data_IF_053891160226
#
_entry.id   IF_053891160226
#
_cell.length_a   1.000
_cell.length_b   1.000
_cell.length_c   1.000
_cell.angle_alpha   90.00
_cell.angle_beta   90.00
_cell.angle_gamma   90.00
#
_symmetry.space_group_name_H-M   'P 1'
#
loop_
_entity.id
_entity.type
_entity.pdbx_description
1 polymer ?
#
# COMPACT_ATOMS: atom_id res chain seq x y z
N UNK A 1 -46.20 -6.19 -20.81
CA UNK A 1 -44.70 -6.33 -20.73
C UNK A 1 -44.55 -5.42 -20.18
N UNK A 2 -45.22 -5.38 -19.07
CA UNK A 2 -44.83 -4.61 -17.61
C UNK A 2 -43.90 -6.06 -16.29
N UNK A 3 -45.15 -7.13 -16.63
CA UNK A 3 -44.74 -8.19 -15.38
C UNK A 3 -43.29 -8.67 -15.83
N UNK A 4 -42.85 -9.22 -16.97
CA UNK A 4 -41.78 -9.54 -17.24
C UNK A 4 -40.51 -9.33 -16.54
N UNK A 5 -40.43 -7.72 -16.49
CA UNK A 5 -39.15 -6.96 -16.25
C UNK A 5 -39.31 -7.20 -14.46
N UNK A 6 -40.38 -7.13 -14.13
CA UNK A 6 -40.77 -7.39 -12.42
C UNK A 6 -39.99 -8.59 -12.14
N UNK A 7 -40.47 -9.46 -13.01
CA UNK A 7 -40.00 -11.10 -12.63
C UNK A 7 -38.55 -11.17 -12.45
N UNK A 8 -38.14 -10.93 -13.66
CA UNK A 8 -36.74 -10.54 -13.91
C UNK A 8 -35.48 -10.11 -12.78
N UNK A 9 -36.18 -9.21 -12.45
CA UNK A 9 -35.45 -7.98 -11.11
C UNK A 9 -35.47 -8.89 -9.98
N UNK A 10 -36.93 -9.38 -9.60
CA UNK A 10 -36.87 -10.11 -8.02
C UNK A 10 -36.30 -11.31 -7.91
N UNK A 11 -35.92 -11.88 -9.63
CA UNK A 11 -34.99 -13.51 -9.93
C UNK A 11 -33.54 -12.85 -9.57
N UNK A 12 -32.88 -11.71 -10.02
CA UNK A 12 -31.46 -11.28 -9.66
C UNK A 12 -31.54 -10.97 -8.22
N UNK A 13 -32.61 -10.11 -7.98
CA UNK A 13 -32.21 -10.43 -6.31
C UNK A 13 -32.39 -10.85 -5.28
N UNK A 14 -32.78 -12.07 -5.57
CA UNK A 14 -33.36 -13.36 -4.88
C UNK A 14 -31.94 -14.40 -4.98
N UNK A 15 -31.53 -14.26 -6.40
CA UNK A 15 -30.17 -14.92 -6.52
C UNK A 15 -29.03 -13.88 -5.88
N UNK A 16 -28.70 -12.86 -5.79
CA UNK A 16 -27.75 -11.91 -4.97
C UNK A 16 -27.96 -12.24 -3.37
N UNK A 17 -29.19 -12.15 -2.94
CA UNK A 17 -29.56 -12.54 -1.54
C UNK A 17 -29.06 -14.20 -0.86
N UNK A 18 -28.93 -15.24 -2.42
CA UNK A 18 -28.38 -16.77 -1.97
C UNK A 18 -27.10 -16.30 -1.86
N UNK A 19 -26.68 -15.49 -2.99
CA UNK A 19 -25.20 -15.65 -3.12
C UNK A 19 -24.31 -14.80 -2.03
N UNK A 20 -25.11 -13.92 -0.95
CA UNK A 20 -24.81 -13.52 0.47
C UNK A 20 -24.84 -13.82 1.35
N UNK A 21 -25.63 -15.23 1.27
CA UNK A 21 -25.88 -15.98 2.70
C UNK A 21 -25.08 -17.17 2.28
N UNK A 22 -24.10 -17.41 1.27
CA UNK A 22 -23.10 -17.94 1.23
C UNK A 22 -21.79 -17.43 2.51
N UNK A 23 -22.27 -18.34 3.63
CA UNK A 23 -21.22 -17.95 5.07
C UNK A 23 -19.67 -18.64 4.57
N UNK A 24 -18.82 -17.20 4.35
CA UNK A 24 -17.53 -17.54 3.92
C UNK A 24 -17.13 -18.15 5.00
N UNK A 25 -17.14 -19.66 4.61
CA UNK A 25 -16.33 -20.96 5.51
C UNK A 25 -14.75 -20.49 4.59
N UNK A 26 -14.62 -19.78 4.34
CA UNK A 26 -13.13 -19.50 3.84
C UNK A 26 -12.04 -18.86 4.90
N UNK A 27 -11.99 -20.18 5.58
CA UNK A 27 -10.78 -19.97 6.40
C UNK A 27 -9.54 -19.37 5.48
N UNK A 28 -9.07 -18.37 6.58
CA UNK A 28 -7.91 -17.34 6.05
C UNK A 28 -6.50 -18.51 5.90
N UNK A 29 -5.73 -18.49 4.56
CA UNK A 29 -4.95 -18.69 3.71
C UNK A 29 -3.73 -18.07 4.33
N UNK A 30 -3.00 -19.02 5.39
CA UNK A 30 -1.70 -18.60 6.34
C UNK A 30 -0.59 -18.24 5.17
N UNK A 31 -0.73 -19.08 4.21
CA UNK A 31 0.08 -19.17 3.19
C UNK A 31 0.86 -18.50 2.23
N UNK A 32 1.34 -17.33 2.22
CA UNK A 32 1.85 -15.94 1.25
C UNK A 32 1.46 -16.44 0.16
N UNK A 33 2.10 -17.47 -0.18
CA UNK A 33 2.41 -17.66 -1.94
C UNK A 33 0.72 -18.41 -2.32
N UNK A 34 0.02 -19.21 -1.67
CA UNK A 34 -0.97 -19.98 -1.82
C UNK A 34 -1.89 -18.34 -1.83
N UNK A 35 -1.98 -17.59 -1.28
CA UNK A 35 -3.20 -16.80 -1.24
C UNK A 35 -2.62 -15.90 -2.37
N UNK A 36 -1.40 -15.16 -2.71
CA UNK A 36 -1.45 -14.93 -4.30
C UNK A 36 -2.19 -15.51 -5.61
N UNK A 37 -1.51 -17.05 -5.40
CA UNK A 37 -2.15 -17.98 -6.49
C UNK A 37 -3.33 -17.90 -6.49
N UNK A 38 -4.22 -18.11 -5.16
CA UNK A 38 -5.93 -17.93 -5.06
C UNK A 38 -6.32 -16.53 -6.26
N UNK A 39 -5.85 -15.18 -5.32
CA UNK A 39 -5.87 -13.84 -5.73
C UNK A 39 -5.92 -14.04 -7.12
N UNK A 40 -4.36 -14.26 -8.21
CA UNK A 40 -4.18 -14.79 -9.36
C UNK A 40 -5.46 -15.14 -10.22
N UNK A 41 -5.63 -16.20 -9.75
CA UNK A 41 -6.97 -16.90 -10.22
C UNK A 41 -7.67 -16.36 -10.20
N UNK A 42 -8.64 -15.28 -9.41
CA UNK A 42 -9.51 -14.72 -9.44
C UNK A 42 -9.84 -13.38 -9.84
N UNK A 43 -8.76 -12.93 -10.04
CA UNK A 43 -8.13 -12.08 -11.24
C UNK A 43 -8.19 -11.98 -12.56
N UNK A 44 -7.94 -13.35 -12.86
CA UNK A 44 -7.95 -14.05 -14.08
C UNK A 44 -9.78 -14.33 -14.17
N UNK A 45 -10.35 -14.48 -13.51
CA UNK A 45 -11.70 -14.97 -13.95
C UNK A 45 -12.75 -13.54 -13.80
N UNK A 46 -12.26 -12.58 -13.46
CA UNK A 46 -13.03 -11.50 -13.26
C UNK A 46 -12.46 -10.77 -14.63
N UNK A 47 -11.56 -10.39 -15.32
CA UNK A 47 -11.05 -10.36 -16.63
C UNK A 47 -11.51 -10.97 -17.29
N UNK A 48 -12.23 -11.84 -17.56
CA UNK A 48 -13.26 -12.81 -18.24
C UNK A 48 -14.22 -12.10 -18.44
N UNK A 49 -15.09 -11.69 -17.23
CA UNK A 49 -16.11 -10.98 -16.97
C UNK A 49 -16.37 -9.69 -17.85
N UNK A 50 -15.38 -9.17 -17.33
CA UNK A 50 -14.82 -7.63 -17.57
C UNK A 50 -14.86 -7.57 -19.15
N UNK A 51 -13.87 -8.65 -19.67
CA UNK A 51 -13.95 -8.40 -21.52
C UNK A 51 -15.67 -9.05 -21.79
N UNK A 52 -16.10 -9.84 -21.28
CA UNK A 52 -16.94 -10.27 -22.06
C UNK A 52 -18.41 -8.96 -21.79
N UNK A 53 -18.61 -8.20 -20.73
CA UNK A 53 -19.67 -7.47 -20.34
C UNK A 53 -19.10 -6.05 -21.32
N UNK A 54 -17.66 -6.10 -21.28
CA UNK A 54 -17.11 -4.87 -22.88
C UNK A 54 -17.52 -5.06 -23.91
N UNK A 55 -17.81 -6.80 -24.08
CA UNK A 55 -18.39 -6.61 -25.88
C UNK A 55 -19.79 -6.55 -26.06
N UNK A 56 -20.42 -7.27 -25.02
CA UNK A 56 -21.72 -7.19 -24.49
C UNK A 56 -22.35 -5.44 -24.59
N UNK A 57 -22.30 -4.86 -23.79
CA UNK A 57 -22.48 -3.25 -23.26
C UNK A 57 -21.56 -2.35 -23.74
N UNK A 58 -20.33 -2.65 -24.05
CA UNK A 58 -19.96 -1.45 -24.69
C UNK A 58 -18.75 -0.49 -23.67
N UNK A 59 -18.72 -0.96 -22.07
CA UNK A 59 -18.56 -0.38 -21.39
C UNK A 59 -17.15 -0.72 -20.95
N UNK A 60 -16.60 -0.04 -20.62
CA UNK A 60 -14.95 0.19 -20.05
C UNK A 60 -15.18 -0.06 -18.36
N UNK A 61 -14.28 -1.20 -18.10
CA UNK A 61 -13.98 -1.78 -16.68
C UNK A 61 -12.50 -1.36 -15.74
N UNK A 62 -12.46 -0.93 -14.89
CA UNK A 62 -11.02 -1.16 -14.30
C UNK A 62 -11.87 -1.56 -12.53
N UNK A 63 -10.82 -2.53 -12.31
CA UNK A 63 -11.05 -3.22 -10.74
C UNK A 63 -9.45 -2.78 -9.71
N UNK A 64 -9.96 -1.77 -9.08
CA UNK A 64 -8.26 -1.81 -8.08
C UNK A 64 -8.88 -2.49 -6.62
N UNK A 65 -7.59 -3.08 -6.81
CA UNK A 65 -7.21 -4.31 -5.86
C UNK A 65 -6.46 -3.74 -4.26
N UNK A 66 -7.01 -3.71 -3.21
CA UNK A 66 -6.16 -2.85 -2.01
C UNK A 66 -5.87 -4.04 -0.97
N UNK A 67 -4.97 -3.82 -0.43
CA UNK A 67 -4.26 -5.28 0.24
C UNK A 67 -4.47 -4.54 1.04
N UNK A 68 -4.88 -5.29 2.60
CA UNK A 68 -4.63 -4.86 3.99
C UNK A 68 -3.31 -5.51 4.63
N UNK A 69 -2.81 -6.48 3.81
CA UNK A 69 -1.87 -6.78 4.58
C UNK A 69 -0.33 -6.30 3.60
N UNK A 70 0.99 -6.37 4.00
CA UNK A 70 2.47 -5.82 3.26
C UNK A 70 2.71 -6.64 2.45
N UNK A 71 2.37 -8.21 2.64
CA UNK A 71 3.16 -9.70 1.47
C UNK A 71 1.90 -9.39 0.33
N UNK A 72 1.16 -8.64 0.18
CA UNK A 72 0.12 -8.44 -0.54
C UNK A 72 0.70 -7.23 -1.52
N UNK A 73 0.93 -6.53 -2.59
CA UNK A 73 1.09 -5.27 -2.99
C UNK A 73 -0.84 -5.59 -3.80
N UNK A 74 -0.82 -3.85 -3.32
CA UNK A 74 -2.16 -3.28 -4.19
C UNK A 74 -1.93 -3.02 -5.33
N UNK A 75 -2.72 -3.39 -6.59
CA UNK A 75 -2.98 -2.90 -7.58
C UNK A 75 -4.18 -2.51 -8.67
N UNK A 76 -4.06 -3.10 -9.47
CA UNK A 76 -5.14 -2.37 -10.46
C UNK A 76 -5.04 -3.30 -11.85
N UNK A 77 -6.00 -4.02 -12.45
CA UNK A 77 -6.56 -4.44 -13.72
C UNK A 77 -7.96 -4.38 -14.12
N UNK A 78 -7.85 -3.96 -15.11
CA UNK A 78 -9.38 -4.00 -16.28
C UNK A 78 -9.93 -4.83 -17.53
N UNK A 79 -10.31 -3.99 -18.31
CA UNK A 79 -10.47 -4.48 -19.23
C UNK A 79 -9.10 -3.77 -20.59
N UNK A 80 -9.24 -4.45 -21.43
CA UNK A 80 -8.00 -3.99 -22.37
C UNK A 80 -7.69 -2.78 -22.62
N UNK A 81 -8.64 -2.33 -23.04
CA UNK A 81 -8.58 -0.65 -23.52
C UNK A 81 -8.55 0.03 -21.92
N UNK A 82 -9.53 -0.55 -21.21
CA UNK A 82 -8.89 0.29 -19.69
C UNK A 82 -7.46 0.29 -19.56
N UNK A 83 -7.02 -0.81 -19.63
CA UNK A 83 -5.58 -1.15 -19.07
C UNK A 83 -4.42 -0.01 -19.54
N UNK A 84 -4.37 -0.53 -21.43
CA UNK A 84 -3.91 0.29 -22.14
C UNK A 84 -3.57 2.00 -21.77
N UNK A 85 -4.86 2.21 -21.29
CA UNK A 85 -5.05 3.54 -20.80
C UNK A 85 -4.77 4.02 -19.61
N UNK A 86 -5.01 3.30 -18.70
CA UNK A 86 -4.24 3.92 -17.23
C UNK A 86 -2.77 3.40 -16.89
N UNK A 87 -2.23 2.46 -18.18
CA UNK A 87 -0.87 2.01 -18.28
C UNK A 87 -0.28 3.44 -18.57
N UNK A 88 -0.85 4.68 -19.57
CA UNK A 88 0.17 5.23 -20.11
C UNK A 88 0.19 6.55 -18.84
N UNK A 89 -0.64 6.83 -18.08
CA UNK A 89 -0.67 7.67 -17.18
C UNK A 89 -0.21 7.44 -15.98
N UNK A 90 -0.28 6.51 -15.48
CA UNK A 90 0.48 6.40 -14.02
C UNK A 90 -0.66 6.62 -12.60
N UNK A 91 -1.36 7.52 -12.78
CA UNK A 91 -2.07 8.24 -11.91
C UNK A 91 -3.26 6.71 -11.13
N UNK A 92 -2.92 5.97 -11.62
CA UNK A 92 -3.46 5.21 -10.54
C UNK A 92 -3.34 4.14 -9.71
N UNK A 93 -1.58 4.15 -9.87
CA UNK A 93 -0.46 3.62 -8.91
C UNK A 93 -0.70 4.73 -7.99
N UNK A 94 -0.89 5.89 -7.44
CA UNK A 94 -0.78 7.26 -6.91
C UNK A 94 -2.16 6.78 -5.97
N UNK A 95 -3.40 6.53 -7.19
CA UNK A 95 -4.87 6.57 -6.39
C UNK A 95 -4.74 5.60 -5.37
N UNK A 96 -4.37 4.35 -6.04
CA UNK A 96 -4.43 3.39 -4.60
C UNK A 96 -4.10 3.82 -3.65
N UNK A 97 -3.19 4.73 -2.99
CA UNK A 97 -2.30 4.36 -2.31
C UNK A 97 -2.93 5.13 -1.07
N UNK A 98 -4.19 6.17 -1.11
CA UNK A 98 -4.50 6.06 0.53
C UNK A 98 -5.75 4.97 0.57
N UNK A 99 -6.97 4.16 -0.58
CA UNK A 99 -7.35 2.94 -0.29
C UNK A 99 -6.53 2.22 0.65
N UNK A 100 -4.93 1.95 0.52
CA UNK A 100 -4.32 0.95 0.97
C UNK A 100 -4.00 1.58 2.20
N UNK A 101 -3.97 2.46 2.39
CA UNK A 101 -3.46 3.19 4.07
C UNK A 101 -4.69 3.41 5.20
N UNK A 102 -5.64 3.58 3.97
CA UNK A 102 -7.34 3.53 5.15
C UNK A 102 -7.85 1.78 5.35
N UNK A 103 -7.49 0.87 4.30
CA UNK A 103 -7.29 -0.43 4.75
C UNK A 103 -6.66 -0.87 5.48
N UNK A 104 -5.48 -0.92 5.66
CA UNK A 104 -4.67 -1.15 7.24
C UNK A 104 -5.23 -0.65 8.16
N UNK A 105 -5.63 1.08 8.18
CA UNK A 105 -5.76 1.39 9.25
C UNK A 105 -7.24 0.60 10.07
N UNK A 106 -8.10 0.51 9.23
CA UNK A 106 -9.45 0.10 9.45
C UNK A 106 -9.08 -1.43 9.94
N UNK A 107 -8.26 -2.71 9.26
CA UNK A 107 -7.91 -3.83 9.53
C UNK A 107 -7.13 -3.39 11.33
N UNK A 108 -5.88 -2.72 11.62
CA UNK A 108 -5.73 -2.58 12.84
C UNK A 108 -6.93 -1.91 13.89
N UNK A 109 -7.75 -1.68 13.36
CA UNK A 109 -8.96 -1.08 14.10
C UNK A 109 -10.13 -2.46 14.36
N UNK A 110 -10.11 -3.56 13.72
CA UNK A 110 -10.76 -4.28 13.50
C UNK A 110 -9.81 -5.61 14.99
N UNK A 111 -8.58 -5.65 14.28
CA UNK A 111 -7.58 -6.28 15.14
C UNK A 111 -7.78 -6.34 17.03
N UNK A 112 -7.78 -4.32 16.92
CA UNK A 112 -7.18 -3.72 18.18
C UNK A 112 -9.06 -4.17 18.98
N UNK A 113 -10.39 -4.21 18.68
CA UNK A 113 -11.51 -4.19 18.80
C UNK A 113 -11.50 -5.40 19.62
N UNK A 114 -10.80 -6.46 18.35
CA UNK A 114 -10.62 -8.31 18.84
C UNK A 114 -10.15 -8.13 20.06
N UNK A 115 -8.97 -7.48 20.11
CA UNK A 115 -8.43 -7.75 21.39
C UNK A 115 -9.10 -7.04 22.91
N UNK A 116 -9.98 -6.00 22.43
CA UNK A 116 -10.47 -5.75 24.09
C UNK A 116 -12.04 -6.91 23.76
N UNK A 117 -12.18 -7.50 23.69
CA UNK A 117 -13.17 -8.42 23.63
C UNK A 117 -12.81 -9.69 24.69
N UNK A 118 -11.89 -9.43 26.25
CA UNK A 118 -12.29 -10.79 26.78
C UNK A 118 -12.13 -10.50 28.00
N UNK A 119 -13.07 -10.38 28.98
CA UNK A 119 -12.68 -10.03 30.61
C UNK A 119 -12.03 -11.73 31.07
N UNK A 120 -11.08 -11.09 31.80
CA UNK A 120 -10.44 -12.41 32.48
C UNK A 120 -8.58 -11.46 32.99
N UNK A 121 -9.32 -11.11 34.27
CA UNK A 121 -7.90 -10.58 35.20
C UNK A 121 -6.90 -11.34 35.00
N UNK A 122 -5.65 -10.38 34.53
CA UNK A 122 -4.60 -10.78 35.04
C UNK A 122 -3.29 -9.60 34.43
N UNK A 123 -2.69 -8.51 35.67
CA UNK A 123 -1.30 -8.21 35.61
C UNK A 123 -0.79 -7.21 34.28
N UNK A 124 -1.01 -6.06 34.42
CA UNK A 124 -0.08 -4.89 34.42
C UNK A 124 1.08 -4.42 33.15
N UNK A 125 0.71 -3.43 32.58
CA UNK A 125 1.86 -2.74 32.01
C UNK A 125 2.78 -3.12 30.71
N UNK A 126 1.82 -2.77 29.73
CA UNK A 126 3.05 -2.21 28.53
C UNK A 126 2.34 -1.22 27.50
N UNK A 127 1.64 -0.41 27.64
CA UNK A 127 1.80 0.75 26.84
C UNK A 127 2.66 0.92 26.25
N UNK A 128 2.36 0.15 24.92
CA UNK A 128 3.98 0.27 23.73
C UNK A 128 3.04 2.05 22.87
N UNK A 129 3.45 2.95 23.19
CA UNK A 129 3.51 4.03 22.60
C UNK A 129 4.03 3.76 21.20
N UNK A 130 3.44 4.53 20.11
CA UNK A 130 3.36 4.53 18.54
C UNK A 130 4.88 4.97 18.69
N UNK A 131 6.03 5.16 17.60
CA UNK A 131 7.60 6.04 18.18
C UNK A 131 7.33 6.95 17.62
N UNK A 132 7.25 7.82 18.38
CA UNK A 132 7.42 8.84 17.97
C UNK A 132 8.24 9.73 17.03
N UNK A 133 8.57 10.37 15.93
CA UNK A 133 9.71 10.45 14.92
C UNK A 133 10.98 10.53 15.63
N UNK A 134 10.90 11.03 17.03
CA UNK A 134 12.19 10.85 17.94
C UNK A 134 13.20 9.44 18.00
N UNK A 135 11.80 8.61 18.27
CA UNK A 135 11.90 7.45 18.52
C UNK A 135 13.04 6.08 18.06
N UNK A 136 12.47 6.67 16.64
CA UNK A 136 13.47 5.65 15.13
C UNK A 136 14.76 6.44 14.76
N UNK A 137 14.80 7.89 15.11
CA UNK A 137 16.43 8.47 15.34
C UNK A 137 17.24 8.33 16.24
N UNK A 138 16.28 8.47 17.68
CA UNK A 138 17.18 7.53 18.83
C UNK A 138 18.28 6.43 18.95
N UNK A 139 17.55 5.25 17.62
CA UNK A 139 17.82 3.82 18.30
C UNK A 139 18.88 4.18 16.68
N UNK A 140 19.42 5.02 15.74
CA UNK A 140 20.63 5.00 14.86
C UNK A 140 21.43 5.18 15.70
N UNK A 141 22.31 3.67 15.01
CA UNK A 141 24.16 3.62 15.53
C UNK A 141 24.97 4.34 14.60
N UNK A 142 25.30 6.00 15.07
CA UNK A 142 26.31 6.96 14.25
C UNK A 142 27.34 6.06 13.87
N UNK A 143 27.79 5.32 14.75
CA UNK A 143 29.28 4.28 14.47
C UNK A 143 28.96 3.38 13.32
N UNK A 144 28.30 2.51 13.00
CA UNK A 144 28.00 1.59 12.21
C UNK A 144 27.62 2.35 11.07
N UNK A 145 27.80 3.20 10.04
CA UNK A 145 26.84 4.08 8.97
C UNK A 145 26.75 3.09 7.69
N UNK A 146 27.81 1.71 7.75
CA UNK A 146 27.64 1.02 6.97
C UNK A 146 26.58 -0.80 6.91
N UNK A 147 26.17 -0.72 8.10
CA UNK A 147 25.43 -1.81 8.84
C UNK A 147 24.38 -1.87 7.90
N UNK A 148 23.64 -3.30 7.87
CA UNK A 148 22.40 -3.41 7.27
C UNK A 148 20.97 -2.71 8.48
N UNK A 149 21.52 -2.75 9.43
CA UNK A 149 20.66 -2.27 10.35
C UNK A 149 20.55 -0.09 10.49
N UNK A 150 21.32 -0.21 10.37
CA UNK A 150 21.45 1.72 9.60
C UNK A 150 20.97 2.06 8.14
N UNK A 151 20.73 0.93 7.09
CA UNK A 151 20.31 1.27 5.98
C UNK A 151 19.00 0.72 6.03
N UNK A 152 18.47 -0.24 6.65
CA UNK A 152 17.14 0.05 6.90
C UNK A 152 16.42 0.86 7.21
N UNK A 153 17.07 1.21 8.61
CA UNK A 153 16.33 2.21 9.51
C UNK A 153 16.36 3.85 8.49
N UNK A 154 17.62 3.79 8.07
CA UNK A 154 17.55 5.31 7.43
C UNK A 154 16.67 4.99 6.58
N UNK A 155 16.39 4.06 5.30
CA UNK A 155 15.45 4.11 4.59
C UNK A 155 13.85 3.78 5.11
N UNK A 156 13.76 3.58 6.45
CA UNK A 156 12.19 3.63 6.91
C UNK A 156 12.17 5.43 7.40
N UNK A 157 13.29 5.93 7.81
CA UNK A 157 12.99 7.49 8.15
C UNK A 157 12.71 7.63 6.61
N UNK A 158 13.67 7.98 5.92
CA UNK A 158 13.37 8.24 4.72
C UNK A 158 12.13 8.41 4.24
N UNK A 159 11.46 7.31 4.34
CA UNK A 159 9.96 6.47 3.48
C UNK A 159 9.00 7.53 4.12
N UNK A 160 9.29 7.71 5.38
CA UNK A 160 8.34 7.92 6.73
C UNK A 160 8.28 9.89 6.04
N UNK A 161 9.34 10.19 6.49
CA UNK A 161 9.67 11.66 6.05
C UNK A 161 8.94 11.96 4.70
N UNK A 162 9.13 11.65 3.67
CA UNK A 162 8.08 11.40 2.39
C UNK A 162 6.80 10.92 2.06
N UNK A 163 6.52 10.16 3.33
CA UNK A 163 4.97 10.26 3.64
C UNK A 163 4.60 11.25 4.44
N UNK A 164 4.72 11.62 5.09
CA UNK A 164 4.47 12.74 5.78
C UNK A 164 4.85 14.50 5.07
N UNK A 165 5.62 14.49 4.93
CA UNK A 165 5.64 15.88 4.03
C UNK A 165 5.11 15.81 2.82
N UNK A 166 4.83 14.90 1.63
CA UNK A 166 4.20 15.39 0.83
C UNK A 166 3.44 13.94 0.23
N UNK A 167 2.65 12.94 0.91
CA UNK A 167 1.87 12.20 0.87
C UNK A 167 2.37 10.69 0.19
N UNK A 168 3.17 10.66 -0.36
CA UNK A 168 4.34 9.81 -1.35
C UNK A 168 4.45 8.62 -0.81
N UNK A 169 3.88 8.02 -1.44
CA UNK A 169 4.26 6.61 -1.11
C UNK A 169 5.45 5.32 -1.45
N UNK A 170 6.00 5.96 -2.53
CA UNK A 170 7.97 5.11 -2.60
C UNK A 170 7.89 6.51 -3.22
N UNK A 171 9.88 6.88 -2.35
CA UNK A 171 10.02 7.94 -3.22
C UNK A 171 11.16 6.86 -4.48
N UNK A 172 10.95 8.16 -5.42
CA UNK A 172 11.32 7.74 -6.88
C UNK A 172 12.67 7.65 -6.90
N UNK A 173 13.57 7.06 -6.03
CA UNK A 173 15.04 6.97 -6.75
C UNK A 173 15.57 6.69 -7.98
N UNK A 174 15.46 5.84 -8.61
CA UNK A 174 15.45 5.40 -9.43
C UNK A 174 15.27 6.63 -11.16
N UNK A 175 14.40 7.60 -10.51
CA UNK A 175 13.79 8.74 -11.62
C UNK A 175 13.79 9.86 -10.92
N UNK A 176 14.84 9.62 -9.60
CA UNK A 176 14.48 11.38 -9.00
C UNK A 176 15.67 12.44 -9.83
N UNK A 177 16.60 11.87 -10.99
CA UNK A 177 16.90 13.04 -11.29
C UNK A 177 16.41 13.60 -12.65
N UNK A 178 15.27 12.89 -13.09
CA UNK A 178 14.65 13.43 -14.18
C UNK A 178 12.97 13.39 -13.71
N UNK A 179 12.87 13.42 -12.54
CA UNK A 179 11.51 13.96 -11.65
C UNK A 179 11.53 14.87 -11.10
N UNK A 180 10.20 16.20 -11.83
CA UNK A 180 10.08 17.63 -11.82
C UNK A 180 9.13 17.97 -10.39
N UNK A 181 8.37 16.82 -9.28
CA UNK A 181 7.59 17.16 -8.58
C UNK A 181 8.10 17.34 -7.15
N UNK A 182 8.91 16.58 -6.81
CA UNK A 182 9.25 16.64 -5.68
C UNK A 182 10.75 17.44 -5.46
N UNK A 183 11.44 17.88 -4.46
CA UNK A 183 12.48 18.48 -4.08
C UNK A 183 13.03 17.82 -2.72
N UNK A 184 14.48 17.46 -2.32
CA UNK A 184 14.91 17.09 -0.96
C UNK A 184 15.71 18.35 -0.79
N UNK A 185 14.76 18.53 1.03
CA UNK A 185 16.03 20.02 1.25
C UNK A 185 16.53 19.26 2.61
N UNK A 186 17.63 19.93 2.80
CA UNK A 186 18.46 19.35 3.86
C UNK A 186 19.17 18.45 3.66
N UNK A 187 19.47 17.87 2.04
CA UNK A 187 20.25 16.77 1.73
C UNK A 187 21.79 17.51 2.03
N UNK A 188 22.79 16.49 2.27
CA UNK A 188 24.27 17.31 2.33
C UNK A 188 24.63 17.35 0.83
N UNK A 189 24.78 18.91 0.73
CA UNK A 189 25.47 19.89 -0.68
C UNK A 189 26.57 18.83 -1.71
N UNK A 190 27.44 18.26 -0.99
CA UNK A 190 28.15 17.08 -1.68
C UNK A 190 27.81 15.39 -1.83
N UNK A 191 26.54 15.50 -1.28
CA UNK A 191 25.88 14.10 -1.60
C UNK A 191 24.77 13.93 -2.97
N UNK A 192 24.94 13.42 -3.62
CA UNK A 192 23.88 13.27 -4.41
C UNK A 192 22.39 12.04 -3.90
N UNK A 193 21.28 12.57 -3.91
CA UNK A 193 20.45 12.16 -2.93
C UNK A 193 19.97 10.98 -3.79
N UNK A 194 20.15 9.63 -3.20
CA UNK A 194 20.23 8.39 -3.92
C UNK A 194 19.74 7.57 -2.95
N UNK A 195 19.33 6.06 -3.09
CA UNK A 195 19.44 5.15 -1.86
C UNK A 195 20.77 4.86 -1.29
N UNK A 196 20.40 4.87 -0.07
CA UNK A 196 20.98 4.81 0.89
C UNK A 196 22.73 3.94 1.05
N UNK A 197 21.62 2.66 -0.01
CA UNK A 197 22.81 1.79 0.25
C UNK A 197 23.64 1.57 -1.20
N UNK A 198 23.41 2.62 -1.97
CA UNK A 198 24.55 3.14 -3.06
C UNK A 198 24.92 4.39 -2.44
N UNK A 199 25.21 5.09 -1.25
CA UNK A 199 26.23 5.65 -1.27
C UNK A 199 27.64 4.76 -0.48
N UNK A 200 28.85 5.77 -0.42
CA UNK A 200 30.12 5.20 -0.07
C UNK A 200 30.12 5.35 1.24
N UNK A 201 31.05 5.19 2.26
CA UNK A 201 30.89 5.05 3.60
C UNK A 201 31.55 7.07 4.33
N UNK A 202 31.93 7.51 3.51
CA UNK A 202 32.17 8.73 3.98
C UNK A 202 30.68 9.67 3.74
N UNK A 203 29.79 9.27 2.59
CA UNK A 203 28.22 9.95 1.80
C UNK A 203 27.42 9.53 3.20
N UNK A 204 27.55 8.32 3.23
CA UNK A 204 26.75 7.53 4.72
C UNK A 204 26.73 8.19 5.39
N UNK A 205 27.62 9.11 6.40
CA UNK A 205 28.01 9.15 7.29
C UNK A 205 26.90 10.82 7.13
N UNK A 206 27.53 11.23 5.93
CA UNK A 206 27.23 12.74 6.16
C UNK A 206 25.79 13.14 6.29
N UNK A 207 25.25 11.91 5.11
CA UNK A 207 23.54 11.45 5.28
C UNK A 207 23.05 11.01 6.67
N UNK A 208 23.37 10.37 7.27
CA UNK A 208 23.08 10.47 8.81
C UNK A 208 23.00 11.21 9.40
N UNK A 209 24.04 12.35 9.64
CA UNK A 209 24.20 13.29 10.46
C UNK A 209 23.30 14.91 10.24
N UNK A 210 22.84 14.55 8.72
CA UNK A 210 21.99 15.63 8.35
C UNK A 210 20.73 14.80 8.31
N UNK A 211 20.17 13.48 8.43
CA UNK A 211 19.16 12.73 8.52
C UNK A 211 17.72 13.84 9.34
N UNK A 212 18.31 14.56 10.44
CA UNK A 212 17.01 15.21 10.94
C UNK A 212 16.44 16.09 9.87
N UNK A 213 17.34 16.88 9.26
CA UNK A 213 17.24 18.08 8.54
C UNK A 213 17.01 17.69 6.92
N UNK A 214 16.79 16.59 6.49
CA UNK A 214 16.27 16.28 5.31
C UNK A 214 14.58 16.41 5.41
N UNK A 215 14.41 16.65 4.48
CA UNK A 215 12.79 17.00 3.87
C UNK A 215 12.38 17.15 2.67
N UNK A 216 11.18 16.31 2.44
CA UNK A 216 10.92 16.32 1.16
C UNK A 216 10.29 17.61 0.73
N UNK A 217 9.93 18.24 -0.41
CA UNK A 217 8.73 19.35 -0.75
C UNK A 217 8.17 19.02 -2.06
N UNK A 218 6.88 19.49 -2.55
CA UNK A 218 6.25 19.33 -3.87
C UNK A 218 7.34 20.57 -4.25
N UNK A 219 7.60 20.41 -5.38
CA UNK A 219 8.92 21.14 -6.55
C UNK A 219 7.78 22.64 -7.57
#
# INVERSE_FOLDING_TARGET
MINQLSDTRIHFENKARNVNNLKDNETYISNARARKAKLDKAIQEIRKMFQLTQVACGIEFIAITVSNNDELRSHWFGSNVGEDFYRAYNFLNESIVPFRCFSILKRKEKVEKIRYVEPSNILENTMEKSPSDSGLLNDLNFAKPNSTDARDKVRAILKRKFEIDVQGGIIPYKKWKNQTLYKVIGCPSNVEFKVYASLNSKERLEVLNSLDNIKFEFQ
#
